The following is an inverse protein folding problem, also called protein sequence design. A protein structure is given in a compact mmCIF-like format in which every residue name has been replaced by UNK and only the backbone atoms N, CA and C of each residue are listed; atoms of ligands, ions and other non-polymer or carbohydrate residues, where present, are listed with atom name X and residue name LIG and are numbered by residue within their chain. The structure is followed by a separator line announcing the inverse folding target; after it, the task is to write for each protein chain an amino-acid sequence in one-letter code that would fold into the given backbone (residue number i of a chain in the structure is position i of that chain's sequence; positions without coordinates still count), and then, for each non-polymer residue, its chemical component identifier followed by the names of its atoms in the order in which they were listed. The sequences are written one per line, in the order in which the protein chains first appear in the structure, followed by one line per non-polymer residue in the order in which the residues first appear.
data_IF_828619777451
#
_entry.id   IF_828619777451
#
_cell.length_a   1.000
_cell.length_b   1.000
_cell.length_c   1.000
_cell.angle_alpha   90.00
_cell.angle_beta   90.00
_cell.angle_gamma   90.00
#
_symmetry.space_group_name_H-M   'P 1'
#
loop_
_entity.id
_entity.type
_entity.pdbx_description
1 polymer ?
#
# COMPACT_ATOMS: atom_id res chain seq x y z
N UNK A 1 -2.97 -6.85 -25.14
CA UNK A 1 -1.89 -5.97 -24.57
C UNK A 1 -2.46 -4.64 -23.57
N UNK A 2 -3.46 -3.83 -23.76
CA UNK A 2 -3.71 -2.84 -22.81
C UNK A 2 -3.97 -3.12 -21.47
N UNK A 3 -4.60 -4.23 -21.29
CA UNK A 3 -4.70 -4.60 -19.69
C UNK A 3 -3.43 -5.30 -18.91
N UNK A 4 -2.81 -5.77 -19.74
CA UNK A 4 -1.33 -6.29 -18.93
C UNK A 4 -0.45 -4.94 -18.60
N UNK A 5 -0.51 -3.58 -19.58
CA UNK A 5 -0.19 -2.96 -19.23
C UNK A 5 -0.53 -1.75 -18.26
N UNK A 6 -1.70 -2.16 -17.81
CA UNK A 6 -2.90 -1.83 -16.21
C UNK A 6 -2.46 -2.08 -15.75
N UNK A 7 -2.00 -3.54 -15.34
CA UNK A 7 -1.48 -4.41 -14.23
C UNK A 7 -0.49 -4.08 -14.33
N UNK A 8 0.90 -3.33 -14.66
CA UNK A 8 1.86 -3.14 -14.54
C UNK A 8 1.93 -1.21 -13.74
N UNK A 9 1.27 -0.73 -14.49
CA UNK A 9 0.89 0.45 -14.01
C UNK A 9 0.39 0.94 -12.58
N UNK A 10 -0.62 -0.30 -12.55
CA UNK A 10 -1.48 -0.24 -11.14
C UNK A 10 -0.48 -0.87 -10.01
N UNK A 11 0.27 -1.99 -10.79
CA UNK A 11 1.79 -2.56 -9.67
C UNK A 11 3.01 -1.48 -9.14
N UNK A 12 3.26 -0.81 -10.25
CA UNK A 12 4.42 0.45 -10.34
C UNK A 12 4.07 1.38 -9.12
N UNK A 13 2.60 1.76 -9.16
CA UNK A 13 1.82 2.81 -8.46
C UNK A 13 1.66 2.30 -6.99
N UNK A 14 1.05 1.00 -6.91
CA UNK A 14 1.12 0.63 -5.18
C UNK A 14 2.56 0.11 -4.88
N UNK A 15 3.11 -0.48 -5.51
CA UNK A 15 4.89 -0.36 -4.74
C UNK A 15 5.39 0.72 -4.46
N UNK A 16 5.45 1.86 -5.04
CA UNK A 16 6.14 3.07 -4.88
C UNK A 16 5.39 3.44 -3.57
N UNK A 17 3.48 3.77 -3.71
CA UNK A 17 2.99 3.81 -2.91
C UNK A 17 3.59 2.74 -1.55
N UNK A 18 3.35 1.81 -1.11
CA UNK A 18 3.55 0.93 -0.20
C UNK A 18 5.12 1.36 0.49
N UNK A 19 6.13 1.33 -0.54
CA UNK A 19 7.31 1.16 -0.30
C UNK A 19 7.53 3.26 0.38
N UNK A 20 7.31 3.87 -0.19
CA UNK A 20 7.46 5.33 0.38
C UNK A 20 6.61 5.56 1.93
N UNK A 21 5.25 4.68 1.82
CA UNK A 21 4.74 5.07 3.29
C UNK A 21 5.56 3.92 4.41
N UNK A 22 5.89 2.89 3.93
CA UNK A 22 6.85 1.82 4.65
C UNK A 22 8.23 3.14 5.43
N UNK A 23 8.64 3.36 4.40
CA UNK A 23 10.41 3.80 4.63
C UNK A 23 9.78 4.83 5.32
N UNK A 24 8.33 5.81 5.29
CA UNK A 24 8.22 7.31 6.01
C UNK A 24 7.88 6.80 7.46
N UNK A 25 6.76 5.94 7.51
CA UNK A 25 6.57 5.23 8.97
C UNK A 25 8.12 4.88 9.62
N UNK A 26 8.86 4.15 9.39
CA UNK A 26 10.16 3.11 9.84
C UNK A 26 10.37 4.83 10.40
N UNK A 27 10.79 5.64 9.45
CA UNK A 27 11.79 7.33 9.64
C UNK A 27 11.09 7.64 10.84
N UNK A 28 10.05 7.89 10.49
CA UNK A 28 9.22 8.35 12.06
C UNK A 28 9.54 7.87 12.94
N UNK A 29 9.14 6.68 13.58
CA UNK A 29 9.31 5.72 14.74
C UNK A 29 10.66 5.72 15.55
N UNK A 30 11.76 5.82 14.18
CA UNK A 30 13.30 5.57 14.73
C UNK A 30 13.68 6.94 15.17
N UNK A 31 13.38 8.21 14.60
CA UNK A 31 13.66 9.63 15.49
C UNK A 31 12.23 9.93 16.34
N UNK A 32 11.42 9.45 16.88
CA UNK A 32 10.52 9.83 18.03
C UNK A 32 9.61 8.12 18.62
N UNK A 33 10.49 7.31 19.06
CA UNK A 33 9.61 6.40 19.74
C UNK A 33 8.49 6.13 20.25
N UNK A 34 8.50 7.22 21.22
CA UNK A 34 7.76 8.06 22.10
C UNK A 34 6.49 8.75 22.05
N UNK A 35 6.67 9.32 21.21
CA UNK A 35 5.62 9.87 20.46
C UNK A 35 4.80 9.72 18.90
N UNK A 36 5.25 8.50 19.00
CA UNK A 36 4.93 8.13 17.51
C UNK A 36 3.11 7.86 17.47
N UNK A 37 2.77 8.23 16.21
CA UNK A 37 1.28 8.52 15.88
C UNK A 37 0.97 8.38 14.22
N UNK A 38 0.07 7.23 14.15
CA UNK A 38 0.27 6.64 12.58
C UNK A 38 -0.75 7.72 11.84
N UNK A 39 -0.22 8.02 10.72
CA UNK A 39 -0.67 9.33 9.55
C UNK A 39 -1.20 8.58 8.90
N UNK A 40 -2.39 9.18 8.14
CA UNK A 40 -2.95 8.20 6.77
C UNK A 40 -2.10 8.85 5.27
N UNK A 41 -1.31 9.65 5.56
CA UNK A 41 0.01 10.52 4.48
C UNK A 41 0.88 10.75 5.14
N UNK A 42 2.43 11.03 4.90
CA UNK A 42 3.40 11.49 5.39
C UNK A 42 3.77 12.55 3.82
N UNK A 43 3.56 13.81 4.25
CA UNK A 43 4.51 14.83 3.35
C UNK A 43 6.19 14.67 3.30
N UNK A 44 6.31 14.67 1.37
CA UNK A 44 7.66 14.29 1.59
C UNK A 44 8.82 15.56 2.12
N UNK A 45 9.91 14.74 2.67
CA UNK A 45 10.92 15.44 3.28
C UNK A 45 11.67 16.38 2.81
N UNK A 46 11.55 16.45 1.65
CA UNK A 46 12.37 17.21 0.74
C UNK A 46 12.01 19.01 0.21
N UNK A 47 10.51 18.78 0.90
CA UNK A 47 9.73 20.16 0.94
C UNK A 47 10.41 21.05 1.59
N UNK A 48 11.26 21.90 0.88
CA UNK A 48 11.49 23.00 1.74
C UNK A 48 10.12 24.37 1.82
N UNK A 49 9.96 24.89 2.65
CA UNK A 49 8.84 25.73 3.00
C UNK A 49 8.48 26.65 1.98
N UNK A 50 9.08 26.41 0.39
CA UNK A 50 8.56 27.56 -0.30
C UNK A 50 7.00 26.65 -1.39
N UNK A 51 7.58 25.38 -1.41
CA UNK A 51 7.04 24.84 -3.07
C UNK A 51 5.64 24.07 -2.32
N UNK A 52 4.39 24.59 -1.85
CA UNK A 52 3.10 23.79 -1.86
C UNK A 52 2.87 23.05 -2.47
N UNK A 53 3.28 22.75 -3.46
CA UNK A 53 3.09 21.47 -4.68
C UNK A 53 3.81 20.06 -4.43
N UNK A 54 4.80 20.36 -4.03
CA UNK A 54 5.59 19.42 -3.60
C UNK A 54 5.17 18.73 -1.68
N UNK A 55 4.99 19.39 -1.15
CA UNK A 55 4.42 18.82 -0.05
C UNK A 55 3.12 18.13 0.13
N UNK A 56 2.30 17.99 -1.28
CA UNK A 56 0.98 17.51 -1.37
C UNK A 56 1.49 16.13 -2.51
N UNK A 57 2.60 16.32 -3.22
CA UNK A 57 2.72 15.10 -4.44
C UNK A 57 2.44 13.71 -4.18
N UNK A 58 2.67 13.37 -3.07
CA UNK A 58 1.98 11.96 -2.93
C UNK A 58 0.36 12.01 -2.78
N UNK A 59 -0.41 12.77 -2.45
CA UNK A 59 -1.82 12.55 -2.58
C UNK A 59 -2.09 13.12 -3.96
N UNK A 60 -1.36 13.75 -4.71
CA UNK A 60 -2.06 14.45 -6.15
C UNK A 60 -1.47 13.33 -7.14
N UNK A 61 -0.78 12.28 -6.75
CA UNK A 61 0.01 11.26 -7.74
C UNK A 61 -1.23 10.00 -7.45
N UNK A 62 -1.74 10.07 -5.66
CA UNK A 62 -2.55 8.95 -5.51
C UNK A 62 -3.93 9.33 -6.54
N UNK A 63 -4.54 10.47 -6.19
CA UNK A 63 -5.33 11.14 -6.48
C UNK A 63 -5.56 10.77 -8.36
N UNK A 64 -4.50 11.27 -8.84
CA UNK A 64 -3.94 10.99 -10.73
C UNK A 64 -4.51 9.34 -11.25
N UNK A 65 -2.98 8.39 -10.22
CA UNK A 65 -3.91 7.08 -10.22
C UNK A 65 -4.83 6.13 -10.24
N UNK A 66 -5.71 6.96 -9.13
CA UNK A 66 -7.16 6.09 -9.09
C UNK A 66 -7.93 7.08 -10.38
N UNK A 67 -7.87 8.12 -10.46
CA UNK A 67 -8.26 8.56 -11.67
C UNK A 67 -8.26 7.91 -12.98
N UNK A 68 -6.99 7.21 -12.86
CA UNK A 68 -6.08 6.52 -14.23
C UNK A 68 -7.20 5.54 -13.74
N UNK A 69 -6.97 4.45 -12.93
CA UNK A 69 -7.67 3.18 -12.48
C UNK A 69 -9.51 3.13 -12.80
N UNK A 70 -10.16 4.53 -11.81
CA UNK A 70 -11.61 4.69 -12.77
C UNK A 70 -11.78 4.79 -14.44
N UNK A 71 -10.53 5.52 -14.96
CA UNK A 71 -11.32 5.63 -16.51
C UNK A 71 -11.43 3.99 -16.74
N UNK A 72 -10.08 3.20 -16.49
CA UNK A 72 -9.84 1.95 -16.95
C UNK A 72 -10.91 1.10 -17.04
N UNK A 73 -11.62 1.11 -15.60
CA UNK A 73 -12.76 0.35 -15.81
C UNK A 73 -13.82 0.56 -16.23
N UNK A 74 -14.13 1.62 -16.52
CA UNK A 74 -14.97 2.79 -17.05
C UNK A 74 -14.85 2.01 -18.43
N UNK A 75 -13.85 2.13 -19.46
CA UNK A 75 -13.69 1.50 -20.33
C UNK A 75 -14.00 0.03 -21.15
N UNK A 76 -13.73 -0.26 -19.90
CA UNK A 76 -13.68 -1.89 -19.53
C UNK A 76 -14.99 -2.38 -19.28
N UNK A 77 -15.87 -1.73 -18.25
CA UNK A 77 -17.22 -1.79 -18.30
C UNK A 77 -17.98 -1.79 -19.61
N UNK A 78 -17.54 -0.83 -20.38
CA UNK A 78 -18.20 0.12 -21.49
C UNK A 78 -17.94 -0.79 -22.67
N UNK A 79 -16.84 -1.49 -22.88
CA UNK A 79 -16.69 -2.49 -23.54
C UNK A 79 -17.75 -3.91 -24.24
N UNK A 80 -18.51 -3.88 -25.17
CA UNK A 80 -19.23 -4.83 -25.62
C UNK A 80 -18.64 -6.26 -25.92
N UNK A 81 -18.76 -6.88 -24.64
CA UNK A 81 -18.90 -8.02 -24.83
C UNK A 81 -19.59 -8.79 -26.37
N UNK A 82 -18.80 -9.33 -27.24
CA UNK A 82 -19.38 -9.61 -28.72
C UNK A 82 -19.68 -11.18 -28.29
N UNK A 83 -19.48 -11.92 -27.20
CA UNK A 83 -19.49 -13.38 -26.93
C UNK A 83 -20.87 -13.55 -26.06
N UNK A 84 -21.71 -13.07 -25.94
CA UNK A 84 -22.98 -13.09 -24.90
C UNK A 84 -24.19 -12.52 -25.78
N UNK A 85 -24.56 -13.25 -27.14
CA UNK A 85 -26.17 -13.38 -27.49
C UNK A 85 -26.97 -13.40 -26.65
N UNK A 86 -26.55 -14.04 -25.15
CA UNK A 86 -27.64 -14.47 -24.32
C UNK A 86 -27.68 -14.20 -22.58
N UNK A 87 -27.91 -13.16 -22.45
CA UNK A 87 -28.94 -12.97 -21.30
C UNK A 87 -28.00 -12.58 -19.38
N UNK A 88 -26.96 -12.42 -19.60
CA UNK A 88 -25.90 -11.59 -18.48
C UNK A 88 -24.99 -10.81 -18.67
N UNK A 89 -25.20 -9.29 -18.45
CA UNK A 89 -23.84 -8.92 -18.19
C UNK A 89 -23.07 -8.73 -17.23
N UNK A 90 -22.63 -9.91 -17.02
CA UNK A 90 -22.09 -10.35 -15.16
C UNK A 90 -20.38 -9.52 -15.18
N UNK A 91 -19.73 -9.48 -16.07
CA UNK A 91 -18.34 -8.64 -16.80
C UNK A 91 -18.38 -6.94 -16.53
N UNK A 92 -19.23 -6.77 -17.03
CA UNK A 92 -20.12 -4.92 -16.92
C UNK A 92 -20.33 -4.67 -15.73
N UNK A 93 -21.28 -5.27 -14.84
CA UNK A 93 -21.35 -5.36 -13.35
C UNK A 93 -20.07 -5.33 -12.40
N UNK A 94 -19.54 -6.62 -12.68
CA UNK A 94 -18.34 -6.93 -11.74
C UNK A 94 -17.44 -5.15 -12.06
N UNK A 95 -16.87 -4.94 -13.22
CA UNK A 95 -16.40 -3.87 -13.62
C UNK A 95 -16.79 -2.40 -13.00
N UNK A 96 -18.14 -2.38 -13.15
CA UNK A 96 -18.86 -0.86 -12.45
C UNK A 96 -18.83 -1.08 -11.38
N UNK A 97 -18.69 -2.33 -9.92
CA UNK A 97 -18.49 -2.73 -8.56
C UNK A 97 -17.03 -2.11 -8.59
N UNK A 98 -16.29 -2.36 -9.48
CA UNK A 98 -14.94 -2.03 -8.79
C UNK A 98 -14.93 -0.72 -9.31
N UNK A 99 -15.31 -0.20 -10.17
CA UNK A 99 -15.39 1.44 -10.63
C UNK A 99 -15.79 2.29 -9.52
N UNK A 100 -16.86 1.78 -8.79
CA UNK A 100 -17.62 2.19 -7.69
C UNK A 100 -16.60 2.14 -6.72
N UNK A 101 -16.26 1.47 -5.90
CA UNK A 101 -14.97 1.30 -5.05
C UNK A 101 -13.96 2.21 -5.47
N UNK A 102 -12.85 2.39 -6.62
CA UNK A 102 -12.13 3.27 -6.84
C UNK A 102 -12.47 4.57 -6.77
N UNK A 103 -14.13 4.70 -6.78
CA UNK A 103 -14.43 6.12 -7.02
C UNK A 103 -14.91 6.71 -5.24
N UNK A 104 -14.64 5.61 -4.28
CA UNK A 104 -14.95 5.76 -3.05
C UNK A 104 -13.44 5.90 -2.34
N UNK A 105 -12.27 5.20 -3.10
CA UNK A 105 -11.06 5.61 -2.83
C UNK A 105 -10.46 6.91 -3.11
N UNK A 106 -10.82 7.54 -4.49
CA UNK A 106 -10.77 8.67 -4.86
C UNK A 106 -11.41 10.13 -3.67
N UNK A 107 -12.86 9.91 -3.30
CA UNK A 107 -13.24 11.02 -2.38
C UNK A 107 -12.52 10.86 -1.65
N UNK A 108 -11.86 9.80 -0.76
CA UNK A 108 -11.19 9.82 -0.08
C UNK A 108 -10.00 10.50 0.48
N UNK A 109 -9.19 9.83 -0.85
CA UNK A 109 -8.39 10.86 -1.47
C UNK A 109 -8.65 12.41 -1.27
N UNK A 110 -9.10 12.90 -1.86
CA UNK A 110 -9.29 14.34 -2.00
C UNK A 110 -10.25 14.87 -0.22
N UNK A 111 -10.93 14.00 0.26
CA UNK A 111 -11.01 14.50 1.42
C UNK A 111 -10.14 15.12 2.46
N UNK A 112 -8.89 13.97 2.23
CA UNK A 112 -7.79 13.77 2.95
C UNK A 112 -7.06 15.38 2.52
N UNK A 113 -6.83 15.99 1.15
CA UNK A 113 -6.05 16.47 0.85
C UNK A 113 -6.62 17.97 0.97
N UNK A 114 -8.54 18.08 1.33
CA UNK A 114 -9.44 19.41 2.11
C UNK A 114 -9.07 19.53 3.12
N UNK A 115 -9.01 18.39 3.94
CA UNK A 115 -8.53 18.65 5.37
C UNK A 115 -7.44 19.16 5.72
N UNK A 116 -6.23 18.80 4.92
CA UNK A 116 -4.90 19.06 5.40
C UNK A 116 -4.67 20.40 4.49
N UNK A 117 -5.61 20.72 3.43
CA UNK A 117 -5.10 22.07 2.74
C UNK A 117 -5.80 23.42 2.84
N UNK A 118 -7.31 22.96 3.87
CA UNK A 118 -8.08 23.61 3.94
C UNK A 118 -8.97 23.65 5.49
N UNK A 119 -9.44 24.44 6.28
CA UNK A 119 -9.98 24.34 7.52
C UNK A 119 -11.43 24.08 7.15
N UNK A 120 -11.68 23.43 6.30
CA UNK A 120 -13.37 23.37 5.85
C UNK A 120 -13.67 22.14 6.63
N UNK A 121 -12.60 21.15 6.65
CA UNK A 121 -13.98 19.82 6.95
C UNK A 121 -12.10 19.29 7.81
N UNK A 122 -12.32 19.63 9.72
CA UNK A 122 -11.36 19.26 10.74
C UNK A 122 -11.81 17.68 10.90
N UNK A 123 -11.39 16.95 9.77
CA UNK A 123 -11.62 15.68 10.38
C UNK A 123 -10.44 15.36 11.30
N UNK A 124 -10.80 14.38 12.19
CA UNK A 124 -9.44 13.10 12.92
C UNK A 124 -8.74 12.40 11.97
N UNK A 125 -7.75 12.22 12.28
CA UNK A 125 -6.76 11.19 11.38
C UNK A 125 -7.21 9.59 11.74
N UNK A 126 -8.28 9.73 12.56
CA UNK A 126 -8.31 7.96 13.15
C UNK A 126 -10.13 7.92 12.23
N UNK A 127 -10.62 8.88 11.96
CA UNK A 127 -11.73 8.63 10.58
C UNK A 127 -11.15 8.04 9.73
N UNK A 128 -10.07 8.94 9.30
CA UNK A 128 -10.04 8.51 7.82
C UNK A 128 -9.21 6.97 7.96
N UNK A 129 -8.82 6.63 8.86
CA UNK A 129 -8.62 4.99 9.02
C UNK A 129 -9.83 4.01 9.32
N UNK A 130 -10.90 4.37 10.04
CA UNK A 130 -12.34 3.69 9.82
C UNK A 130 -12.59 4.01 8.30
N UNK A 131 -12.91 4.73 7.58
CA UNK A 131 -13.29 5.11 6.31
C UNK A 131 -12.70 4.20 5.44
N UNK A 132 -11.21 4.38 5.27
CA UNK A 132 -10.70 3.30 4.40
C UNK A 132 -10.65 1.82 5.03
N UNK A 133 -11.06 1.40 6.38
CA UNK A 133 -11.23 0.33 6.65
C UNK A 133 -12.70 -0.41 6.08
N UNK A 134 -13.41 0.32 6.05
CA UNK A 134 -15.36 0.52 5.50
C UNK A 134 -14.61 -0.03 3.42
N UNK A 135 -13.88 0.98 3.20
CA UNK A 135 -13.61 1.26 1.37
C UNK A 135 -12.82 -0.26 1.22
N UNK A 136 -11.65 -0.76 2.04
CA UNK A 136 -11.47 -2.33 2.08
C UNK A 136 -12.00 -3.37 2.13
N UNK A 137 -13.07 -3.12 2.82
CA UNK A 137 -13.98 -4.27 3.29
C UNK A 137 -14.67 -4.39 2.15
N UNK A 138 -15.58 -3.25 1.56
CA UNK A 138 -16.23 -3.13 0.36
C UNK A 138 -14.88 -3.68 -1.26
N UNK A 139 -14.11 -2.94 -1.26
CA UNK A 139 -12.77 -3.90 -1.91
C UNK A 139 -12.91 -5.93 -1.80
N UNK A 140 -12.36 -6.01 -0.46
CA UNK A 140 -12.78 -7.41 -0.54
C UNK A 140 -13.96 -8.28 -0.71
N UNK A 141 -15.33 -7.63 -0.47
CA UNK A 141 -16.45 -7.89 -0.94
C UNK A 141 -16.89 -8.16 -2.41
N UNK A 142 -16.20 -7.06 -3.20
CA UNK A 142 -16.26 -6.91 -4.67
C UNK A 142 -15.15 -8.29 -4.96
N UNK A 143 -13.97 -7.84 -4.72
CA UNK A 143 -13.25 -9.27 -5.51
C UNK A 143 -13.58 -10.62 -5.08
N UNK A 144 -14.77 -10.44 -4.10
CA UNK A 144 -14.48 -12.45 -3.58
C UNK A 144 -15.80 -12.74 -4.38
N UNK A 145 -16.82 -11.52 -4.70
CA UNK A 145 -18.31 -11.52 -4.90
C UNK A 145 -17.60 -12.00 -7.14
N UNK A 146 -16.11 -11.18 -7.69
CA UNK A 146 -15.90 -11.50 -8.74
C UNK A 146 -15.50 -12.54 -9.13
N UNK A 147 -14.65 -13.28 -8.15
CA UNK A 147 -13.78 -14.72 -8.04
C UNK A 147 -15.15 -15.78 -8.56
N UNK A 148 -15.98 -15.61 -7.98
CA UNK A 148 -17.34 -16.69 -7.35
C UNK A 148 -18.11 -16.56 -8.93
N UNK A 149 -18.14 -15.42 -9.76
CA UNK A 149 -18.66 -15.40 -10.94
C UNK A 149 -18.16 -15.61 -11.83
N UNK A 150 -16.66 -15.26 -11.70
CA UNK A 150 -15.80 -15.80 -12.78
C UNK A 150 -15.83 -17.12 -13.25
N UNK A 151 -15.94 -17.24 -14.46
CA UNK A 151 -16.06 -18.92 -15.33
C UNK A 151 -14.39 -18.71 -15.31
N UNK A 152 -13.18 -18.52 -15.68
CA UNK A 152 -12.22 -18.58 -15.47
C UNK A 152 -11.87 -18.91 -14.32
N UNK A 153 -11.28 -20.43 -14.02
CA UNK A 153 -10.56 -20.50 -12.41
C UNK A 153 -8.78 -19.81 -12.40
N UNK A 154 -8.49 -20.12 -13.11
CA UNK A 154 -7.41 -18.90 -12.34
C UNK A 154 -7.81 -17.61 -12.21
N UNK A 155 -8.29 -16.87 -12.98
CA UNK A 155 -8.71 -15.03 -12.72
C UNK A 155 -9.75 -15.58 -10.94
N UNK A 156 -10.81 -16.04 -11.48
CA UNK A 156 -10.91 -16.59 -9.82
C UNK A 156 -9.89 -16.74 -8.51
N UNK A 157 -9.08 -17.81 -8.77
CA UNK A 157 -8.20 -17.44 -7.90
C UNK A 157 -7.22 -16.26 -7.47
N UNK A 158 -6.89 -15.88 -8.50
CA UNK A 158 -6.09 -14.06 -8.18
C UNK A 158 -7.01 -13.18 -7.68
N UNK A 159 -8.10 -13.38 -8.09
CA UNK A 159 -9.37 -12.50 -7.13
C UNK A 159 -8.68 -12.83 -5.65
N UNK A 160 -9.39 -13.89 -5.41
CA UNK A 160 -9.37 -14.75 -4.34
C UNK A 160 -8.63 -14.41 -3.32
N UNK A 161 -7.46 -14.57 -4.08
CA UNK A 161 -6.25 -14.01 -3.20
C UNK A 161 -6.03 -12.83 -3.00
N UNK A 162 -6.33 -11.45 -3.79
CA UNK A 162 -6.55 -10.33 -3.85
C UNK A 162 -7.32 -9.79 -3.05
N UNK A 163 -8.86 -10.52 -2.64
CA UNK A 163 -9.89 -10.25 -1.47
C UNK A 163 -8.95 -10.41 -0.56
N UNK A 164 -8.33 -11.97 0.19
CA UNK A 164 -7.47 -11.54 0.83
C UNK A 164 -6.86 -10.73 1.52
N UNK A 165 -5.97 -10.20 1.05
CA UNK A 165 -4.96 -9.25 0.76
C UNK A 165 -5.97 -8.06 1.07
N UNK A 166 -7.07 -7.70 0.35
CA UNK A 166 -7.58 -6.10 0.63
C UNK A 166 -8.68 -6.74 2.47
N UNK A 167 -8.78 -8.13 2.69
CA UNK A 167 -9.23 -8.40 4.18
C UNK A 167 -8.34 -7.75 4.98
N UNK A 168 -6.91 -8.59 4.76
CA UNK A 168 -6.11 -7.79 5.68
C UNK A 168 -6.08 -6.42 6.01
N UNK A 169 -5.67 -5.75 4.65
CA UNK A 169 -5.95 -3.91 4.82
C UNK A 169 -6.62 -3.10 5.43
N UNK A 170 -7.90 -3.57 5.50
CA UNK A 170 -9.57 -3.49 6.52
C UNK A 170 -8.97 -3.69 7.77
N UNK A 171 -8.53 -4.65 8.03
CA UNK A 171 -7.96 -5.32 9.57
C UNK A 171 -7.24 -4.19 9.99
N UNK A 172 -6.39 -4.03 9.26
CA UNK A 172 -5.27 -3.39 9.99
C UNK A 172 -5.43 -1.64 9.82
N UNK A 173 -6.00 -0.83 9.20
CA UNK A 173 -6.75 -0.29 8.98
C UNK A 173 -7.83 0.42 10.35
N UNK A 174 -8.48 -1.09 10.42
CA UNK A 174 -9.65 -0.86 11.31
C UNK A 174 -8.92 -1.31 13.26
N UNK A 175 -7.72 -1.75 13.10
CA UNK A 175 -6.95 -1.33 14.20
C UNK A 175 -6.30 -0.52 14.53
N UNK A 176 -5.75 0.16 13.47
CA UNK A 176 -5.13 1.93 13.71
C UNK A 176 -5.95 2.92 13.91
N UNK A 177 -7.51 2.45 13.24
CA UNK A 177 -8.59 3.45 13.79
C UNK A 177 -8.94 3.62 15.42
N UNK A 178 -8.76 2.41 15.63
CA UNK A 178 -8.76 2.28 17.48
C UNK A 178 -7.50 2.58 18.31
N UNK A 179 -6.37 2.68 17.67
CA UNK A 179 -4.68 2.40 18.23
C UNK A 179 -3.92 2.81 17.15
N UNK A 180 -3.62 4.31 16.96
CA UNK A 180 -3.17 4.63 16.23
C UNK A 180 -1.75 5.04 16.55
N UNK A 181 -1.20 4.50 17.98
CA UNK A 181 0.03 4.44 18.27
C UNK A 181 0.83 3.22 18.26
N UNK A 182 0.42 1.97 17.57
CA UNK A 182 1.06 0.44 16.61
C UNK A 182 1.43 1.02 16.26
N UNK A 183 2.67 1.03 15.92
CA UNK A 183 3.67 1.28 14.76
C UNK A 183 3.46 0.00 13.70
N UNK A 184 3.67 -1.07 14.09
CA UNK A 184 3.56 -2.50 13.74
C UNK A 184 2.43 -2.56 12.89
N UNK A 185 0.51 -2.45 13.33
CA UNK A 185 -0.16 -2.18 12.56
C UNK A 185 0.16 -1.37 11.10
N UNK A 186 0.84 0.12 11.14
CA UNK A 186 1.11 0.94 10.09
C UNK A 186 2.23 0.75 9.03
N UNK A 187 3.20 0.33 9.82
CA UNK A 187 4.16 -0.85 8.67
C UNK A 187 3.98 -1.68 7.98
N UNK A 188 3.07 -2.91 9.09
CA UNK A 188 2.12 -3.66 8.09
C UNK A 188 0.88 -3.30 6.81
N UNK A 189 0.67 -2.42 7.00
CA UNK A 189 -0.58 -1.97 6.14
C UNK A 189 0.27 -1.16 5.18
N UNK A 190 1.78 -0.80 4.98
CA UNK A 190 2.41 -0.79 3.68
C UNK A 190 3.14 -1.42 3.20
N UNK A 191 3.24 -2.53 3.92
CA UNK A 191 3.92 -3.72 3.42
C UNK A 191 2.51 -4.34 2.27
N UNK A 192 1.34 -4.31 3.41
CA UNK A 192 -0.25 -5.26 2.59
C UNK A 192 -0.16 -4.17 1.29
N UNK A 193 0.05 -2.84 0.69
CA UNK A 193 0.05 -2.03 -0.11
C UNK A 193 1.05 -2.67 -0.89
N UNK A 194 2.04 -3.06 -0.83
CA UNK A 194 3.39 -3.84 -1.67
C UNK A 194 2.74 -4.89 -1.84
N UNK A 195 2.26 -5.80 -0.62
CA UNK A 195 1.72 -7.26 -1.63
C UNK A 195 0.60 -6.51 -2.52
N UNK A 196 -0.27 -6.08 -2.05
CA UNK A 196 -1.31 -5.68 -3.38
C UNK A 196 -0.48 -5.53 -4.96
N UNK A 197 0.50 -4.53 -4.48
CA UNK A 197 1.53 -3.75 -6.11
C UNK A 197 1.50 -5.04 -6.66
N UNK A 198 2.15 -6.30 -6.05
CA UNK A 198 2.96 -7.32 -6.31
C UNK A 198 2.26 -8.18 -6.75
N UNK A 199 1.07 -8.52 -6.43
CA UNK A 199 0.14 -9.59 -6.48
C UNK A 199 -0.89 -9.17 -7.88
N UNK A 200 -1.29 -7.86 -7.88
CA UNK A 200 -1.52 -7.17 -9.29
C UNK A 200 -0.67 -7.27 -10.38
N UNK A 201 0.68 -7.33 -10.09
CA UNK A 201 1.85 -7.47 -11.24
C UNK A 201 1.53 -9.14 -11.91
N UNK A 202 1.78 -9.79 -10.93
CA UNK A 202 1.56 -11.48 -10.66
C UNK A 202 0.47 -11.90 -11.64
N UNK A 203 -0.98 -11.27 -11.04
CA UNK A 203 -2.33 -11.64 -12.08
C UNK A 203 -2.14 -11.41 -13.50
N UNK A 204 -1.49 -9.80 -13.57
CA UNK A 204 -1.20 -9.64 -14.96
C UNK A 204 -0.74 -9.97 -16.44
N UNK A 205 0.65 -10.81 -15.22
CA UNK A 205 1.10 -11.72 -15.92
C UNK A 205 0.82 -12.84 -16.19
N UNK A 206 0.29 -13.87 -15.40
CA UNK A 206 -0.46 -15.02 -14.96
C UNK A 206 -1.47 -15.05 -16.09
N UNK A 207 -2.34 -14.20 -16.57
CA UNK A 207 -3.60 -14.11 -17.38
C UNK A 207 -2.88 -13.03 -18.73
N UNK A 208 -2.11 -12.71 -19.16
CA UNK A 208 -1.71 -11.95 -20.33
C UNK A 208 -0.12 -12.67 -21.22
N UNK A 209 0.35 -13.38 -20.27
CA UNK A 209 1.77 -13.94 -20.79
C UNK A 209 1.89 -15.25 -20.79
N UNK A 210 1.80 -16.00 -21.89
CA UNK A 210 2.41 -17.54 -22.28
C UNK A 210 2.85 -18.26 -21.55
N UNK A 211 4.04 -17.57 -21.13
CA UNK A 211 5.05 -17.79 -20.49
C UNK A 211 4.89 -18.34 -19.17
N UNK A 212 4.28 -17.74 -18.35
CA UNK A 212 3.94 -17.67 -16.85
C UNK A 212 2.29 -18.38 -17.17
N UNK A 213 1.40 -19.02 -18.07
CA UNK A 213 0.38 -19.72 -17.79
C UNK A 213 0.79 -21.32 -17.51
N UNK A 214 0.47 -21.79 -16.62
CA UNK A 214 0.67 -23.03 -16.16
C UNK A 214 0.20 -24.14 -17.15
N UNK A 215 1.30 -25.57 -17.39
CA UNK A 215 1.43 -26.39 -18.40
C UNK A 215 -0.58 -27.44 -18.54
N UNK A 216 -1.08 -26.85 -19.02
CA UNK A 216 -2.37 -27.80 -19.39
C UNK A 216 -4.08 -26.69 -19.02
N UNK A 217 -3.35 -25.58 -19.02
CA UNK A 217 -4.42 -24.43 -19.12
C UNK A 217 -4.35 -23.39 -20.01
N UNK A 218 -5.40 -23.62 -21.04
CA UNK A 218 -4.90 -22.63 -22.41
C UNK A 218 -5.94 -21.94 -22.56
N UNK A 219 -5.12 -20.50 -22.76
CA UNK A 219 -5.52 -19.49 -23.79
C UNK A 219 -7.23 -19.73 -24.59
N UNK A 220 -8.48 -19.95 -24.36
CA UNK A 220 -9.78 -20.31 -25.62
C UNK A 220 -9.45 -18.95 -26.47
N UNK A 221 -8.64 -18.87 -27.37
CA UNK A 221 -8.66 -18.53 -28.53
C UNK A 221 -9.87 -19.05 -29.32
N UNK A 222 -10.81 -18.19 -28.96
CA UNK A 222 -12.08 -18.48 -30.31
C UNK A 222 -11.95 -17.90 -31.61
N UNK A 223 -11.76 -18.78 -32.36
CA UNK A 223 -11.33 -18.29 -33.76
C UNK A 223 -12.38 -17.75 -34.51
N UNK A 224 -12.32 -16.29 -34.30
CA UNK A 224 -13.57 -15.60 -35.01
C UNK A 224 -13.67 -13.63 -34.36
N UNK A 225 -13.35 -13.77 -33.04
CA UNK A 225 -12.91 -12.53 -32.65
C UNK A 225 -12.32 -12.32 -31.99
N UNK A 226 -10.98 -11.73 -31.77
CA UNK A 226 -9.94 -11.05 -31.12
C UNK A 226 -10.04 -10.62 -29.85
N UNK A 227 -10.78 -11.18 -29.13
CA UNK A 227 -11.07 -10.60 -27.24
C UNK A 227 -10.28 -11.72 -26.68
N UNK A 228 -9.42 -11.11 -25.85
CA UNK A 228 -8.57 -11.98 -24.84
C UNK A 228 -9.77 -12.31 -23.39
N UNK A 229 -9.10 -13.77 -23.56
CA UNK A 229 -9.40 -13.78 -21.86
C UNK A 229 -9.81 -14.82 -20.67
N UNK A 230 -10.03 -15.75 -21.02
CA UNK A 230 -11.19 -17.00 -20.68
C UNK A 230 -10.03 -18.16 -20.79
N UNK A 231 -8.79 -17.84 -19.83
CA UNK A 231 -8.07 -19.19 -19.71
C UNK A 231 -9.21 -20.01 -18.76
N UNK A 232 -9.28 -21.57 -19.55
CA UNK A 232 -9.82 -22.72 -19.15
C UNK A 232 -8.84 -23.97 -19.52
N UNK A 233 -9.15 -24.75 -17.96
CA UNK A 233 -8.22 -25.78 -17.42
C UNK A 233 -8.76 -26.71 -17.96
N UNK A 234 -7.93 -27.97 -18.90
CA UNK A 234 -9.15 -29.25 -19.69
C UNK A 234 -9.34 -30.02 -18.70
N UNK A 235 -8.41 -30.30 -17.81
CA UNK A 235 -8.33 -31.12 -16.80
C UNK A 235 -8.69 -30.78 -15.51
N UNK A 236 -9.67 -31.22 -13.77
CA UNK A 236 -9.41 -31.03 -13.06
C UNK A 236 -7.71 -30.90 -11.98
N UNK A 237 -7.07 -32.13 -12.89
CA UNK A 237 -5.60 -32.10 -12.29
C UNK A 237 -4.85 -30.52 -12.35
N UNK A 238 -4.88 -30.39 -13.96
CA UNK A 238 -4.44 -28.86 -14.00
C UNK A 238 -4.48 -28.09 -13.23
N UNK A 239 -5.84 -27.77 -13.20
CA UNK A 239 -6.16 -26.89 -12.14
C UNK A 239 -5.65 -26.86 -11.03
N UNK A 240 -5.77 -28.16 -10.14
CA UNK A 240 -5.34 -28.21 -8.51
C UNK A 240 -3.41 -27.52 -8.88
N UNK A 241 -2.85 -28.47 -9.84
CA UNK A 241 -1.78 -27.60 -10.16
C UNK A 241 -1.49 -26.61 -9.89
N UNK A 242 -2.20 -26.09 -10.70
CA UNK A 242 -2.36 -24.56 -11.36
C UNK A 242 -2.47 -23.64 -9.87
N UNK A 243 -3.61 -23.94 -9.19
CA UNK A 243 -4.05 -23.43 -7.96
C UNK A 243 -2.72 -23.21 -6.85
N UNK A 244 -2.12 -24.89 -6.75
CA UNK A 244 -0.80 -24.89 -6.03
C UNK A 244 -0.28 -23.97 -6.35
N UNK A 245 0.51 -24.29 -7.81
CA UNK A 245 1.62 -23.12 -8.15
C UNK A 245 1.09 -21.63 -7.54
N UNK A 246 0.27 -20.82 -7.92
CA UNK A 246 -0.34 -19.86 -7.34
C UNK A 246 -0.01 -19.56 -5.88
N UNK A 247 -0.14 -20.25 -4.96
CA UNK A 247 -0.66 -20.51 -3.55
C UNK A 247 1.31 -20.42 -3.56
N UNK A 248 1.92 -20.97 -3.78
CA UNK A 248 3.31 -21.42 -3.75
C UNK A 248 3.56 -19.76 -3.84
N UNK A 249 3.99 -19.43 -5.12
CA UNK A 249 3.61 -18.24 -5.55
C UNK A 249 3.73 -17.10 -4.51
N UNK A 250 2.32 -16.76 -4.29
CA UNK A 250 1.81 -15.69 -3.12
C UNK A 250 2.37 -16.20 -1.97
N UNK A 251 2.95 -16.99 -1.35
CA UNK A 251 3.53 -17.38 -0.33
C UNK A 251 5.03 -16.85 -0.57
N UNK A 252 5.96 -16.67 -2.03
CA UNK A 252 7.16 -15.76 -2.40
C UNK A 252 7.17 -14.76 -2.34
N UNK A 253 5.95 -13.71 -2.46
CA UNK A 253 5.81 -12.52 -2.54
C UNK A 253 5.74 -11.92 -1.01
N UNK A 254 5.24 -12.63 -0.25
CA UNK A 254 5.09 -12.44 1.24
C UNK A 254 6.69 -12.52 1.87
N UNK A 255 7.13 -14.00 1.33
CA UNK A 255 8.57 -13.63 1.94
C UNK A 255 9.48 -12.73 1.09
N UNK A 256 8.92 -11.74 0.13
CA UNK A 256 9.68 -10.81 -0.85
C UNK A 256 9.42 -9.52 0.12
N UNK A 257 8.04 -9.56 0.16
CA UNK A 257 7.34 -8.00 1.01
C UNK A 257 8.36 -8.22 2.45
N UNK A 258 8.59 -9.31 3.22
CA UNK A 258 9.16 -9.15 5.00
C UNK A 258 10.91 -9.14 4.55
N UNK A 259 11.34 -9.71 3.70
CA UNK A 259 12.47 -8.97 3.01
C UNK A 259 12.88 -7.29 2.44
N UNK A 260 11.77 -6.90 2.07
CA UNK A 260 11.55 -5.64 1.37
C UNK A 260 11.60 -4.70 3.06
N UNK A 261 10.59 -5.20 3.77
CA UNK A 261 10.22 -4.57 5.02
C UNK A 261 11.56 -4.49 5.86
N UNK A 262 12.55 -5.68 6.27
CA UNK A 262 13.47 -5.47 7.23
C UNK A 262 14.55 -4.97 6.11
N UNK A 263 14.88 -4.56 4.84
CA UNK A 263 15.86 -4.36 4.58
C UNK A 263 15.76 -2.51 4.44
N UNK A 264 14.40 -1.97 4.66
CA UNK A 264 14.22 -0.52 4.75
C UNK A 264 14.20 -0.60 6.27
N UNK A 265 13.62 -1.25 6.78
CA UNK A 265 14.28 -0.65 8.38
C UNK A 265 15.54 -0.73 8.85
N UNK A 266 16.37 -2.13 8.27
CA UNK A 266 17.73 -1.74 8.39
C UNK A 266 18.43 -0.76 7.91
N UNK A 267 17.80 0.10 6.60
CA UNK A 267 18.40 0.92 5.77
C UNK A 267 18.15 2.63 6.28
N UNK A 268 17.05 2.46 6.93
CA UNK A 268 16.47 3.58 7.48
C UNK A 268 17.31 4.09 9.12
N UNK A 269 17.25 2.97 9.70
CA UNK A 269 18.08 2.76 10.99
C UNK A 269 19.56 3.59 11.26
N UNK A 270 20.05 2.64 9.79
CA UNK A 270 21.63 3.27 9.50
C UNK A 270 21.69 4.44 9.23
N UNK A 271 20.69 5.12 8.05
CA UNK A 271 20.85 6.59 8.16
C UNK A 271 20.68 7.63 9.18
N UNK A 272 19.41 7.10 9.76
CA UNK A 272 19.22 7.76 11.44
C UNK A 272 20.38 7.94 12.22
N UNK A 273 20.78 6.82 12.47
CA UNK A 273 22.05 6.45 13.36
C UNK A 273 23.06 6.48 12.82
N UNK A 274 23.57 7.00 11.56
CA UNK A 274 24.58 7.85 11.34
C UNK A 274 24.22 9.87 11.16
N UNK A 275 23.11 10.06 11.10
CA UNK A 275 22.74 11.53 11.42
C UNK A 275 22.98 11.68 13.04
N UNK A 276 22.60 10.87 14.04
CA UNK A 276 22.82 11.03 15.48
C UNK A 276 24.19 10.90 15.39
N UNK A 277 24.92 10.13 14.81
CA UNK A 277 26.33 10.12 15.13
C UNK A 277 27.23 11.08 14.57
N UNK A 278 26.71 12.52 13.87
CA UNK A 278 27.42 13.38 13.42
C UNK A 278 26.58 14.32 13.61
N UNK A 279 25.67 14.46 14.16
CA UNK A 279 24.62 15.08 14.82
C UNK A 279 24.69 15.27 16.75
N UNK A 280 25.12 16.69 17.15
CA UNK A 280 25.50 17.23 18.18
C UNK A 280 26.09 16.06 19.58
N UNK A 281 27.32 16.50 19.72
CA UNK A 281 28.19 16.71 21.46
C UNK A 281 27.74 17.63 21.51
N UNK A 282 25.94 17.70 22.07
CA UNK A 282 25.49 18.50 23.34
C UNK A 282 27.03 18.03 24.75
N UNK A 283 27.89 19.40 24.34
CA UNK A 283 28.73 19.69 25.40
C UNK A 283 28.02 19.97 26.57
N UNK A 284 28.06 19.10 27.95
CA UNK A 284 27.80 19.15 29.49
C UNK A 284 28.15 20.61 29.58
N UNK A 285 27.04 21.38 30.12
CA UNK A 285 27.53 22.54 30.43
C UNK A 285 28.47 22.45 31.45
N UNK A 286 29.80 22.30 31.11
CA UNK A 286 30.46 23.01 32.08
C UNK A 286 30.45 23.99 32.50
N UNK A 287 30.06 24.47 33.67
CA UNK A 287 29.78 25.08 34.48
C UNK A 287 30.42 26.06 34.78
N UNK A 288 30.14 27.85 34.72
CA UNK A 288 30.85 28.62 34.03
C UNK A 288 31.79 28.36 35.53
N UNK A 289 33.16 28.62 35.48
CA UNK A 289 34.22 28.77 36.38
C UNK A 289 34.17 30.20 36.22
N UNK A 290 32.93 30.63 36.42
CA UNK A 290 33.27 31.53 37.37
C UNK A 290 33.58 31.71 38.76
N UNK A 291 35.07 31.70 38.50
CA UNK A 291 35.96 32.47 39.30
C UNK A 291 35.65 33.33 40.50
N UNK A 292 35.24 32.51 41.50
CA UNK A 292 34.74 33.06 42.80
C UNK A 292 35.42 31.69 43.69
N UNK A 293 36.64 32.19 43.76
CA UNK A 293 37.45 32.14 44.69
C UNK A 293 36.97 31.41 45.91
N UNK A 294 36.89 30.07 45.79
CA UNK A 294 37.02 29.34 47.38
C UNK A 294 38.08 29.04 47.68
N UNK A 295 38.14 30.31 48.73
CA UNK A 295 39.04 30.83 50.15
C UNK A 295 39.24 29.21 50.89
N UNK A 296 39.93 28.23 50.48
CA UNK A 296 40.57 27.24 51.52
C UNK A 296 40.68 27.79 52.75
N UNK A 297 39.90 27.68 53.40
CA UNK A 297 40.64 28.72 55.12
C UNK A 297 41.12 27.29 55.99
N UNK A 298 42.88 27.87 55.57
CA UNK A 298 43.48 27.49 56.43
C UNK A 298 43.15 27.46 57.78
N UNK A 299 43.17 26.17 58.33
CA UNK A 299 43.19 26.26 60.10
C UNK A 299 44.36 26.28 60.76
N UNK A 300 44.99 27.41 61.00
CA UNK A 300 46.37 27.20 61.88
C UNK A 300 45.65 27.74 63.25
N UNK A 301 45.56 27.26 64.28
CA UNK A 301 45.30 27.57 65.34
C UNK A 301 46.70 27.29 66.55
N UNK A 302 47.57 27.48 66.74
CA UNK A 302 48.17 27.51 67.94
C UNK A 302 48.31 28.98 68.95
N UNK A 303 48.10 27.77 70.02
CA UNK A 303 48.12 28.88 71.68
C UNK A 303 47.38 29.78 72.32
N UNK A 304 47.05 29.54 72.85
CA UNK A 304 46.63 30.25 74.45
C UNK A 304 46.76 29.56 75.54
#
# INVERSE_FOLDING_TARGET
MAALAYHIFSSSALLSLGFYHLSCVTRNHLKSPRDYVAKPYHPLPFSSSSNRLLKYLQLYLIILCLFIALVNQLLVSSDADPLLKGRTPVHRFTSLQDAAVIFCFLILSIALLLSDATSLLPLPPDLFFAIASVIFLLQYSVSSASAAVQTSDLQAKCDSVAACIFALSSALCLVLAFQPRLFVFDAALGASLCLQGLWALQTGLSLYVDAFIPEGCHKLLDVGSGVEGSTKCDLEDSKLRAVAILDLVFVLHVLLVLLIFMAVYAAVARTVGIHNRFGSYETLPTAAADSSHIQMKAMTGTQS
#
